data_IF_260536237142
#
_entry.id   IF_260536237142
#
_cell.length_a   1.000
_cell.length_b   1.000
_cell.length_c   1.000
_cell.angle_alpha   90.00
_cell.angle_beta   90.00
_cell.angle_gamma   90.00
#
_symmetry.space_group_name_H-M   'P 1'
#
loop_
_entity.id
_entity.type
_entity.pdbx_description
1 polymer ?
#
# COMPACT_ATOMS: atom_id res chain seq x y z
N UNK A 1 -64.82 -55.70 -16.12
CA UNK A 1 -64.62 -54.80 -15.30
C UNK A 1 -63.75 -55.18 -14.11
N UNK A 2 -62.79 -53.91 -13.56
CA UNK A 2 -61.96 -53.77 -12.65
C UNK A 2 -60.63 -54.30 -12.81
N UNK A 3 -59.56 -53.23 -13.41
CA UNK A 3 -58.03 -53.07 -13.20
C UNK A 3 -57.60 -53.70 -11.94
N UNK A 4 -55.84 -53.89 -11.87
CA UNK A 4 -54.74 -53.28 -11.73
C UNK A 4 -53.63 -53.74 -12.41
N UNK A 5 -52.63 -53.43 -13.09
CA UNK A 5 -51.33 -53.18 -12.52
C UNK A 5 -50.70 -53.05 -12.00
N UNK A 6 -50.07 -53.72 -11.25
CA UNK A 6 -48.78 -52.62 -10.42
C UNK A 6 -47.48 -54.04 -10.50
N UNK A 7 -46.52 -53.49 -11.26
CA UNK A 7 -44.93 -53.59 -11.02
C UNK A 7 -44.07 -52.12 -11.50
N UNK A 8 -44.03 -51.30 -11.14
CA UNK A 8 -43.13 -50.51 -10.79
C UNK A 8 -41.66 -50.18 -10.67
N UNK A 9 -40.82 -49.96 -11.80
CA UNK A 9 -39.66 -50.24 -11.65
C UNK A 9 -38.80 -48.96 -11.14
N UNK A 10 -37.90 -49.67 -10.25
CA UNK A 10 -36.60 -48.88 -9.70
C UNK A 10 -36.29 -47.99 -10.60
N UNK A 11 -36.02 -46.18 -10.06
CA UNK A 11 -35.51 -45.43 -11.02
C UNK A 11 -34.83 -44.58 -9.57
N UNK A 12 -33.74 -44.89 -9.48
CA UNK A 12 -32.72 -44.27 -9.23
C UNK A 12 -31.91 -43.08 -9.90
N UNK A 13 -32.02 -41.69 -9.34
CA UNK A 13 -30.52 -40.62 -10.32
C UNK A 13 -31.09 -39.12 -9.32
N UNK A 14 -30.52 -38.73 -9.04
CA UNK A 14 -29.25 -37.42 -9.00
C UNK A 14 -30.79 -36.03 -8.58
N UNK A 15 -30.89 -36.54 -7.45
CA UNK A 15 -31.17 -35.15 -6.52
C UNK A 15 -30.21 -33.70 -6.70
N UNK A 16 -29.95 -33.08 -7.64
CA UNK A 16 -28.78 -32.38 -7.19
C UNK A 16 -29.34 -30.73 -6.19
N UNK A 17 -28.45 -31.34 -4.93
CA UNK A 17 -28.55 -30.40 -4.01
C UNK A 17 -27.38 -29.62 -4.63
N UNK A 18 -27.90 -28.20 -5.21
CA UNK A 18 -27.33 -26.92 -5.56
C UNK A 18 -26.81 -26.73 -4.45
N UNK A 19 -25.76 -27.36 -3.36
CA UNK A 19 -25.19 -26.42 -2.59
C UNK A 19 -24.94 -24.89 -2.61
N UNK A 20 -25.27 -23.92 -2.06
CA UNK A 20 -25.11 -22.40 -2.09
C UNK A 20 -24.01 -22.47 -1.25
N UNK A 21 -22.50 -22.74 -1.51
CA UNK A 21 -21.13 -22.36 -0.86
C UNK A 21 -21.47 -20.73 -0.64
N UNK A 22 -21.75 -20.61 0.74
CA UNK A 22 -20.87 -18.55 0.67
C UNK A 22 -19.76 -18.59 0.39
N UNK A 23 -19.73 -18.08 -0.86
CA UNK A 23 -18.27 -17.35 -0.93
C UNK A 23 -18.20 -16.55 0.68
N UNK A 24 -17.48 -17.15 1.24
CA UNK A 24 -16.28 -16.41 2.26
C UNK A 24 -16.23 -15.05 1.74
N UNK A 25 -16.32 -13.91 1.68
CA UNK A 25 -15.81 -12.71 1.17
C UNK A 25 -14.93 -12.62 2.25
N UNK A 26 -13.83 -13.28 1.81
CA UNK A 26 -12.36 -12.42 2.74
C UNK A 26 -12.30 -10.70 2.15
N UNK A 27 -11.91 -10.34 3.72
CA UNK A 27 -12.15 -8.62 3.41
C UNK A 27 -11.12 -8.35 2.21
N UNK A 28 -11.47 -7.68 1.76
CA UNK A 28 -10.64 -7.47 0.24
C UNK A 28 -9.73 -6.28 0.58
N UNK A 29 -9.59 -5.41 1.62
CA UNK A 29 -8.89 -4.47 1.79
C UNK A 29 -7.79 -4.49 2.92
N UNK A 30 -6.51 -4.59 2.23
CA UNK A 30 -5.21 -5.34 3.33
C UNK A 30 -4.82 -3.97 3.53
N UNK A 31 -4.80 -4.43 5.04
CA UNK A 31 -4.13 -3.38 6.62
C UNK A 31 -2.94 -3.91 6.88
N UNK A 32 -2.22 -5.30 6.14
CA UNK A 32 -0.98 -5.58 6.77
C UNK A 32 0.07 -5.63 6.19
N UNK A 33 1.28 -5.58 5.96
CA UNK A 33 2.26 -6.25 5.11
C UNK A 33 3.26 -6.34 6.38
N UNK A 34 4.06 -7.50 6.42
CA UNK A 34 5.19 -7.81 7.03
C UNK A 34 5.28 -8.45 8.08
N UNK A 35 3.63 -8.08 8.77
CA UNK A 35 3.19 -7.64 10.62
C UNK A 35 3.44 -6.42 10.63
N UNK A 36 3.18 -5.23 10.04
CA UNK A 36 2.91 -3.97 10.02
C UNK A 36 1.57 -4.07 9.90
N UNK A 37 0.72 -3.06 10.85
CA UNK A 37 -0.86 -2.78 10.33
C UNK A 37 -0.94 -1.54 10.19
N UNK A 38 -1.48 -1.21 9.30
CA UNK A 38 -2.11 0.27 8.92
C UNK A 38 -3.21 0.83 10.14
N UNK A 39 -2.82 1.86 10.67
CA UNK A 39 -3.50 2.49 12.06
C UNK A 39 -3.35 1.98 13.20
N UNK A 40 -1.94 1.18 13.52
CA UNK A 40 -1.71 0.68 14.44
C UNK A 40 -0.86 1.90 14.69
N UNK A 41 -0.29 2.33 15.99
CA UNK A 41 0.59 3.10 16.63
C UNK A 41 2.17 2.87 17.19
N UNK A 42 2.83 3.52 15.97
CA UNK A 42 4.49 3.23 15.69
C UNK A 42 4.96 2.81 16.43
N UNK A 43 4.69 3.18 17.74
CA UNK A 43 5.37 3.16 19.18
C UNK A 43 5.65 1.43 19.16
N UNK A 44 4.50 0.54 18.78
CA UNK A 44 4.14 -0.78 18.81
C UNK A 44 5.56 -1.57 18.16
N UNK A 45 6.26 -0.95 17.33
CA UNK A 45 7.09 -1.19 16.18
C UNK A 45 8.50 -0.83 16.69
N UNK A 46 8.91 -0.09 17.49
CA UNK A 46 9.88 0.81 18.31
C UNK A 46 11.21 -0.59 18.02
N UNK A 47 10.85 -1.75 18.24
CA UNK A 47 12.45 -2.54 18.07
C UNK A 47 12.45 -2.63 16.45
N UNK A 48 11.77 -2.55 15.31
CA UNK A 48 11.94 -2.78 14.29
C UNK A 48 12.64 -1.37 13.42
N UNK A 49 12.16 -0.68 13.94
CA UNK A 49 12.41 0.81 13.33
C UNK A 49 13.39 1.84 14.40
N UNK A 50 14.36 2.88 13.92
CA UNK A 50 14.41 4.18 14.81
C UNK A 50 13.35 4.98 14.72
N UNK A 51 12.83 5.10 15.44
CA UNK A 51 11.51 5.59 16.07
C UNK A 51 12.31 7.05 16.57
N UNK A 52 13.23 6.97 17.38
CA UNK A 52 14.00 8.35 17.99
C UNK A 52 14.53 9.13 16.83
N UNK A 53 14.75 8.76 15.36
CA UNK A 53 15.40 9.16 14.49
C UNK A 53 14.44 9.81 13.41
N UNK A 54 13.14 9.72 14.21
CA UNK A 54 12.03 10.08 12.74
C UNK A 54 12.18 11.45 12.30
N UNK A 55 11.68 11.30 10.86
CA UNK A 55 12.14 12.69 10.49
C UNK A 55 10.80 13.29 10.29
N UNK A 56 10.29 14.39 9.89
CA UNK A 56 9.08 14.62 8.68
C UNK A 56 9.44 14.36 7.35
N UNK A 57 8.60 14.46 6.44
CA UNK A 57 8.96 13.89 5.29
C UNK A 57 9.03 15.14 4.17
N UNK A 58 10.14 15.58 3.50
CA UNK A 58 10.51 16.67 2.79
C UNK A 58 9.18 16.70 2.40
N UNK A 59 8.87 16.24 1.07
CA UNK A 59 7.60 16.52 0.41
C UNK A 59 6.06 16.48 1.06
N UNK A 60 6.26 15.97 1.91
CA UNK A 60 4.90 15.69 3.27
C UNK A 60 4.99 15.76 4.56
N UNK A 61 5.26 17.29 4.69
CA UNK A 61 5.79 17.66 6.32
C UNK A 61 4.98 17.11 7.10
N UNK A 62 3.67 16.78 6.75
CA UNK A 62 2.27 16.55 7.39
C UNK A 62 2.59 14.97 8.11
N UNK A 63 3.27 14.37 7.65
CA UNK A 63 3.83 12.81 7.84
C UNK A 63 5.28 12.76 8.61
N UNK A 64 5.66 12.01 9.34
CA UNK A 64 6.87 11.35 9.99
C UNK A 64 6.96 10.09 9.76
N UNK A 65 8.36 10.09 9.18
CA UNK A 65 9.40 8.49 8.47
C UNK A 65 10.11 8.17 9.35
N UNK A 66 9.78 7.33 10.00
CA UNK A 66 11.00 5.80 10.91
C UNK A 66 11.35 5.33 10.07
N UNK A 67 12.82 4.94 9.79
CA UNK A 67 13.66 4.24 9.20
C UNK A 67 13.36 2.52 9.85
N UNK A 68 13.30 1.80 9.36
CA UNK A 68 13.13 0.39 9.19
C UNK A 68 15.20 -0.12 10.08
N UNK A 69 15.03 -0.53 10.54
CA UNK A 69 16.38 -0.89 11.30
C UNK A 69 16.96 -2.07 10.08
N UNK A 70 18.19 -1.63 9.71
CA UNK A 70 19.11 -2.98 8.86
C UNK A 70 19.12 -4.53 9.58
N UNK A 71 17.94 -5.51 8.97
CA UNK A 71 18.00 -6.76 9.15
C UNK A 71 16.82 -7.25 9.83
N UNK A 72 16.13 -6.25 10.52
CA UNK A 72 15.03 -6.17 11.53
C UNK A 72 13.78 -7.26 11.08
N UNK A 73 13.75 -6.92 9.45
CA UNK A 73 13.18 -8.45 8.83
C UNK A 73 13.80 -9.24 7.73
N UNK A 74 13.65 -10.40 7.81
CA UNK A 74 14.03 -11.55 6.87
C UNK A 74 14.07 -11.01 5.54
N UNK A 75 14.91 -10.80 4.68
CA UNK A 75 15.49 -10.77 3.69
C UNK A 75 15.07 -9.17 2.88
N UNK A 76 14.69 -8.52 3.79
CA UNK A 76 14.69 -6.78 3.63
C UNK A 76 15.65 -5.83 4.27
N UNK A 77 16.45 -5.02 2.91
CA UNK A 77 17.68 -4.30 3.66
C UNK A 77 17.76 -3.08 4.43
N UNK A 78 16.00 -2.62 4.34
CA UNK A 78 15.58 -1.20 4.90
C UNK A 78 14.22 -0.94 4.32
N UNK A 79 14.08 0.30 4.67
CA UNK A 79 13.01 1.11 4.48
C UNK A 79 12.12 1.58 5.31
N UNK A 80 11.02 2.08 5.39
CA UNK A 80 10.45 2.69 6.47
C UNK A 80 8.85 2.72 6.73
N UNK A 81 8.63 2.82 7.90
CA UNK A 81 7.17 3.39 8.59
C UNK A 81 6.57 4.72 8.80
N UNK A 82 5.69 4.86 7.92
CA UNK A 82 5.30 6.27 7.95
C UNK A 82 4.19 6.27 8.95
N UNK A 83 3.90 7.77 9.55
CA UNK A 83 3.23 7.69 10.58
C UNK A 83 2.19 9.13 10.39
N UNK A 84 1.49 9.86 10.76
CA UNK A 84 0.93 10.69 10.95
C UNK A 84 1.55 11.74 11.78
N UNK A 85 1.42 13.05 11.73
CA UNK A 85 1.87 14.04 12.71
C UNK A 85 0.97 15.09 12.91
N UNK A 86 -0.26 15.09 11.91
CA UNK A 86 -1.17 16.19 12.82
C UNK A 86 -2.65 15.81 12.85
N UNK A 87 -3.33 14.89 12.14
CA UNK A 87 -4.45 14.49 12.65
C UNK A 87 -4.78 13.09 13.89
N UNK A 88 -3.96 12.08 12.93
CA UNK A 88 -3.72 10.39 13.30
C UNK A 88 -2.47 10.32 14.15
N UNK A 89 -2.04 11.47 14.83
CA UNK A 89 -0.58 11.53 15.85
C UNK A 89 0.32 9.88 16.10
N UNK A 90 1.51 9.72 15.04
CA UNK A 90 1.93 8.30 15.69
C UNK A 90 0.90 7.02 15.02
N UNK A 91 0.00 6.82 14.43
CA UNK A 91 -0.79 6.07 13.70
C UNK A 91 0.24 5.88 12.16
N UNK A 92 0.19 4.49 11.89
CA UNK A 92 0.93 4.21 10.85
C UNK A 92 -0.02 4.45 9.50
N UNK A 93 -0.04 5.46 8.44
CA UNK A 93 -0.21 5.71 7.73
C UNK A 93 0.71 4.99 5.98
N UNK A 94 1.35 4.44 6.12
CA UNK A 94 2.46 4.02 5.50
C UNK A 94 3.11 2.85 5.65
N UNK A 95 3.62 1.91 4.41
CA UNK A 95 4.85 0.83 4.89
C UNK A 95 5.67 0.67 3.71
N UNK A 96 6.53 0.60 3.83
CA UNK A 96 7.60 0.81 3.06
C UNK A 96 9.01 -0.15 3.66
N UNK A 97 9.11 -1.05 2.25
CA UNK A 97 10.22 -2.41 2.53
C UNK A 97 11.00 -2.32 0.97
N UNK A 98 12.19 -2.54 1.30
CA UNK A 98 13.21 -2.36 0.38
C UNK A 98 13.55 -3.92 0.40
N UNK A 99 14.12 -4.82 -0.31
CA UNK A 99 14.98 -6.18 -0.32
C UNK A 99 16.39 -5.94 -0.57
N UNK A 100 16.63 -7.07 0.04
CA UNK A 100 18.30 -7.08 -0.28
C UNK A 100 18.20 -8.12 -1.67
N UNK A 101 17.52 -8.88 -2.13
CA UNK A 101 17.67 -9.32 -3.27
C UNK A 101 17.03 -8.16 -4.18
N UNK A 102 17.82 -7.85 -5.57
CA UNK A 102 17.82 -6.51 -5.82
C UNK A 102 16.96 -6.89 -7.87
N UNK A 103 16.87 -8.36 -8.11
CA UNK A 103 16.31 -8.90 -9.05
C UNK A 103 15.30 -8.34 -9.48
N UNK A 104 15.04 -8.89 -10.85
CA UNK A 104 13.85 -8.55 -11.80
C UNK A 104 12.92 -9.75 -11.41
N UNK A 105 13.85 -11.29 -10.70
CA UNK A 105 13.37 -12.33 -10.64
C UNK A 105 12.13 -12.29 -9.03
N UNK A 106 13.09 -11.56 -8.56
CA UNK A 106 11.79 -11.22 -7.23
C UNK A 106 11.03 -10.37 -7.34
N UNK A 107 10.64 -9.23 -8.17
CA UNK A 107 9.41 -8.74 -9.00
C UNK A 107 8.82 -9.52 -9.83
N UNK A 108 9.02 -10.26 -10.37
CA UNK A 108 8.34 -11.05 -11.12
C UNK A 108 7.90 -12.17 -10.37
N UNK A 109 8.66 -12.73 -9.50
CA UNK A 109 7.63 -14.29 -8.41
C UNK A 109 6.80 -12.92 -7.38
N UNK A 110 6.96 -11.54 -6.78
CA UNK A 110 5.89 -10.74 -6.00
C UNK A 110 4.48 -10.86 -7.37
N UNK A 111 4.63 -10.02 -8.39
CA UNK A 111 4.03 -9.54 -9.40
C UNK A 111 3.17 -10.93 -9.32
N UNK A 112 3.59 -11.93 -9.56
CA UNK A 112 2.36 -13.47 -9.69
C UNK A 112 1.44 -13.67 -8.63
N UNK A 113 2.31 -13.44 -8.13
CA UNK A 113 1.68 -13.89 -6.05
C UNK A 113 0.60 -12.54 -5.90
N UNK A 114 0.98 -11.24 -6.12
CA UNK A 114 -0.61 -10.35 -5.99
C UNK A 114 -1.23 -10.66 -7.17
N UNK A 115 -1.00 -10.73 -8.25
CA UNK A 115 -2.16 -11.61 -9.19
C UNK A 115 -3.14 -12.05 -9.01
N UNK A 116 -1.99 -13.10 -8.43
CA UNK A 116 -2.95 -14.43 -7.57
C UNK A 116 -4.12 -14.24 -6.91
N UNK A 117 -3.83 -13.19 -5.61
CA UNK A 117 -4.52 -12.75 -4.79
C UNK A 117 -5.40 -11.62 -4.92
N UNK A 118 -4.91 -10.82 -5.32
CA UNK A 118 -5.49 -9.06 -5.94
C UNK A 118 -6.26 -8.97 -7.35
N UNK A 119 -5.71 -10.36 -7.97
CA UNK A 119 -6.00 -9.56 -9.53
C UNK A 119 -5.14 -8.26 -10.02
N UNK A 120 -5.41 -8.50 -11.59
CA UNK A 120 -5.17 -7.27 -12.11
C UNK A 120 -4.68 -6.19 -11.49
N UNK A 121 -3.49 -5.40 -11.60
CA UNK A 121 -3.13 -3.95 -11.20
C UNK A 121 -3.93 -2.87 -11.11
N UNK A 122 -4.61 -1.96 -10.72
CA UNK A 122 -5.46 -0.79 -11.19
C UNK A 122 -4.57 -0.27 -12.21
N UNK A 123 -3.04 0.21 -12.05
CA UNK A 123 -2.17 1.01 -12.61
C UNK A 123 -1.06 0.78 -12.98
N UNK A 124 -0.47 1.10 -14.11
CA UNK A 124 1.05 1.06 -14.07
C UNK A 124 1.37 2.46 -13.73
N UNK A 125 2.37 2.34 -12.77
CA UNK A 125 3.06 3.59 -12.32
C UNK A 125 4.60 3.79 -12.57
N UNK A 126 5.30 3.13 -13.14
CA UNK A 126 6.55 3.05 -13.90
C UNK A 126 6.87 4.44 -14.59
N UNK A 127 8.28 4.11 -15.08
CA UNK A 127 8.60 4.93 -16.48
C UNK A 127 8.59 4.56 -17.62
N UNK A 128 8.45 5.57 -18.73
CA UNK A 128 8.18 5.28 -19.79
C UNK A 128 9.06 4.25 -20.78
N UNK A 129 10.39 4.83 -20.31
CA UNK A 129 11.39 3.92 -20.38
C UNK A 129 11.74 2.60 -20.14
N UNK A 130 11.09 2.04 -19.42
CA UNK A 130 11.03 0.59 -18.25
C UNK A 130 12.43 0.71 -17.56
N UNK A 131 13.25 1.50 -17.10
CA UNK A 131 13.74 1.59 -16.10
C UNK A 131 13.60 2.07 -14.20
N UNK A 132 12.27 1.71 -14.21
CA UNK A 132 11.00 1.85 -13.23
C UNK A 132 10.55 0.93 -13.61
N UNK A 133 9.83 -0.11 -13.19
CA UNK A 133 8.42 -0.97 -13.73
C UNK A 133 8.25 -0.82 -12.08
N UNK A 134 6.43 -0.65 -12.50
CA UNK A 134 5.67 -0.55 -11.00
C UNK A 134 4.10 -0.47 -11.12
N UNK A 135 3.83 -1.66 -10.53
CA UNK A 135 2.42 -1.54 -10.47
C UNK A 135 1.43 -1.27 -9.46
N UNK A 136 0.35 -0.81 -9.63
CA UNK A 136 -0.51 -0.27 -8.12
C UNK A 136 -2.16 -0.99 -7.98
N UNK A 137 -1.85 -1.71 -6.59
CA UNK A 137 -3.52 -2.12 -6.85
C UNK A 137 -3.88 -0.98 -5.64
N UNK A 138 -5.06 -0.98 -5.77
CA UNK A 138 -6.23 -0.10 -5.62
C UNK A 138 -7.15 -0.67 -4.51
N UNK A 139 -7.41 -0.55 -3.23
CA UNK A 139 -8.31 -1.51 -2.53
C UNK A 139 -9.82 -0.44 -1.35
N UNK A 140 -10.94 -0.79 -1.59
CA UNK A 140 -11.66 0.35 -1.22
C UNK A 140 -12.38 -0.91 -0.42
N UNK A 141 -12.91 -0.39 1.05
CA UNK A 141 -13.55 -0.75 2.22
C UNK A 141 -15.62 -0.45 1.74
N UNK A 142 -16.25 -0.64 2.51
CA UNK A 142 -17.25 -0.23 2.74
C UNK A 142 -17.80 0.82 3.24
N UNK A 143 -16.75 1.44 3.62
CA UNK A 143 -16.40 2.80 4.61
C UNK A 143 -15.38 3.83 3.91
N UNK A 144 -15.44 3.41 2.11
CA UNK A 144 -15.28 4.08 1.27
C UNK A 144 -13.21 4.47 2.18
N UNK A 145 -13.07 3.66 2.67
CA UNK A 145 -11.37 3.97 2.67
C UNK A 145 -10.90 3.25 1.93
N UNK A 146 -9.51 3.92 1.80
CA UNK A 146 -8.34 3.56 0.31
C UNK A 146 -7.18 3.19 0.53
N UNK A 147 -6.50 1.98 0.58
CA UNK A 147 -5.26 1.52 0.67
C UNK A 147 -4.86 1.26 -0.93
N UNK A 148 -3.85 1.65 -0.95
CA UNK A 148 -2.63 1.93 -2.19
C UNK A 148 -1.94 0.53 -1.76
N UNK A 149 -1.25 -0.19 -2.83
CA UNK A 149 -0.18 -1.15 -3.11
C UNK A 149 0.48 -1.12 -4.00
N UNK A 150 2.14 -0.87 -3.63
CA UNK A 150 2.86 -0.28 -5.05
C UNK A 150 3.97 -1.74 -5.20
N UNK A 151 3.78 -1.95 -5.94
CA UNK A 151 4.98 -3.16 -5.81
C UNK A 151 5.84 -2.13 -7.12
N UNK A 152 7.07 -2.05 -7.05
CA UNK A 152 8.47 -1.33 -7.66
C UNK A 152 9.82 -2.75 -7.78
N UNK A 153 10.18 -2.29 -9.32
CA UNK A 153 11.60 -2.72 -9.17
C UNK A 153 12.06 -1.81 -10.15
N UNK A 154 13.37 -1.14 -9.95
CA UNK A 154 14.11 -0.45 -10.73
C UNK A 154 15.37 -0.52 -10.78
N UNK A 155 16.41 -0.52 -12.43
CA UNK A 155 17.07 -0.70 -11.99
C UNK A 155 18.13 0.50 -12.50
N UNK A 156 17.63 2.04 -11.69
CA UNK A 156 18.12 3.31 -12.03
C UNK A 156 18.85 3.69 -10.65
N UNK A 157 20.08 3.96 -10.72
CA UNK A 157 20.84 4.40 -9.29
C UNK A 157 20.67 5.29 -8.87
N UNK A 158 19.91 6.57 -9.94
CA UNK A 158 19.25 7.44 -9.11
C UNK A 158 18.19 7.46 -8.07
N UNK A 159 17.40 6.03 -8.64
CA UNK A 159 15.96 6.12 -7.62
C UNK A 159 16.64 4.71 -6.63
N UNK A 160 17.10 4.71 -6.36
CA UNK A 160 17.97 3.58 -5.49
C UNK A 160 17.52 2.01 -6.12
N UNK A 161 18.66 1.45 -6.82
CA UNK A 161 17.75 0.50 -7.97
C UNK A 161 17.39 -0.91 -6.56
N UNK A 162 16.32 -2.29 -7.36
CA UNK A 162 15.75 -3.43 -6.71
C UNK A 162 14.82 -2.86 -6.78
N UNK A 163 14.00 -4.31 -5.86
CA UNK A 163 12.59 -4.63 -5.63
C UNK A 163 12.04 -3.83 -4.21
N UNK A 164 11.14 -2.91 -4.03
CA UNK A 164 10.35 -2.35 -2.95
C UNK A 164 8.80 -2.47 -3.44
N UNK A 165 8.10 -2.70 -1.58
CA UNK A 165 6.76 -2.71 -1.78
C UNK A 165 6.81 -1.44 -0.95
N UNK A 166 5.85 -0.18 -1.52
CA UNK A 166 5.13 0.51 -0.88
C UNK A 166 3.68 0.48 -0.51
N UNK A 167 2.72 0.02 0.99
CA UNK A 167 1.80 0.19 1.51
C UNK A 167 1.10 1.60 1.81
N UNK A 168 0.20 2.43 1.92
CA UNK A 168 -0.07 3.44 2.15
C UNK A 168 -1.36 3.19 2.52
N UNK A 169 -2.66 4.06 3.60
CA UNK A 169 -3.78 4.33 4.25
C UNK A 169 -4.05 5.70 2.71
N UNK A 170 -4.55 5.64 1.76
CA UNK A 170 -4.86 6.86 1.18
C UNK A 170 -5.76 7.69 1.90
N UNK A 171 -7.17 7.30 2.45
CA UNK A 171 -7.89 8.12 3.07
C UNK A 171 -7.17 9.25 4.13
N UNK A 172 -6.63 8.40 5.00
CA UNK A 172 -6.01 8.58 6.28
C UNK A 172 -4.38 9.79 6.05
N UNK A 173 -3.91 9.13 4.83
CA UNK A 173 -2.55 10.02 3.88
C UNK A 173 -3.58 11.48 3.82
N UNK A 174 -4.94 11.41 3.60
CA UNK A 174 -5.11 12.15 2.93
C UNK A 174 -5.77 13.46 3.99
N UNK A 175 -6.45 12.55 5.03
CA UNK A 175 -6.90 13.32 6.24
C UNK A 175 -5.79 13.99 6.92
N UNK A 176 -4.34 13.65 6.99
CA UNK A 176 -3.53 14.14 7.58
C UNK A 176 -2.88 15.68 6.75
N UNK A 177 -3.15 15.65 5.57
CA UNK A 177 -2.99 16.60 4.56
C UNK A 177 -3.95 17.63 5.02
N UNK A 178 -5.50 17.40 4.77
CA UNK A 178 -6.37 18.42 5.39
C UNK A 178 -6.25 18.92 6.80
N UNK A 179 -5.63 18.35 7.62
CA UNK A 179 -5.25 18.88 9.05
C UNK A 179 -3.75 19.75 8.84
N UNK A 180 -3.06 19.43 8.13
CA UNK A 180 -1.63 20.29 8.13
C UNK A 180 -2.29 21.83 7.36
N UNK A 181 -3.05 21.37 6.15
CA UNK A 181 -3.61 22.69 5.06
C UNK A 181 -4.38 23.78 6.54
N UNK A 182 -5.20 23.38 7.22
CA UNK A 182 -6.05 23.71 7.69
C UNK A 182 -5.00 24.64 9.07
N UNK A 183 -4.44 23.92 9.34
CA UNK A 183 -2.95 24.88 10.38
C UNK A 183 -2.23 26.12 9.46
N UNK A 184 -2.11 25.22 8.27
CA UNK A 184 -1.73 26.46 7.73
C UNK A 184 -1.89 27.61 6.82
N UNK A 185 -3.50 27.43 6.76
CA UNK A 185 -4.63 28.40 6.01
C UNK A 185 -4.23 29.93 6.90
N UNK A 186 -4.05 29.63 8.42
CA UNK A 186 -3.74 30.42 9.67
C UNK A 186 -2.33 31.55 9.21
N UNK A 187 -1.13 30.55 8.08
CA UNK A 187 0.20 30.76 7.70
C UNK A 187 0.22 31.36 6.70
N UNK A 188 -0.99 31.39 5.69
CA UNK A 188 -0.80 31.87 4.41
C UNK A 188 -0.47 33.50 4.15
N UNK A 189 -0.17 34.27 5.15
CA UNK A 189 0.69 35.46 5.41
C UNK A 189 1.98 35.35 5.08
N UNK A 190 2.28 34.28 4.78
CA UNK A 190 4.05 33.99 4.81
C UNK A 190 4.10 33.41 3.23
N UNK A 191 3.40 32.85 1.82
CA UNK A 191 3.18 32.42 1.02
C UNK A 191 3.64 33.21 -0.16
N UNK A 192 2.89 34.82 0.42
CA UNK A 192 3.34 36.01 -0.53
C UNK A 192 4.71 36.32 -0.88
N UNK A 193 5.28 35.86 -0.03
CA UNK A 193 7.04 35.72 0.19
C UNK A 193 7.57 35.05 -1.28
N UNK A 194 7.21 33.68 -1.41
CA UNK A 194 7.62 32.70 -2.50
C UNK A 194 7.54 32.74 -3.84
N UNK A 195 7.10 34.00 -4.48
CA UNK A 195 6.94 33.91 -5.56
C UNK A 195 8.39 34.20 -6.61
N UNK A 196 8.80 34.12 -7.30
CA UNK A 196 10.18 33.85 -7.48
C UNK A 196 10.09 35.19 -8.51
N UNK A 197 10.98 36.05 -7.85
CA UNK A 197 11.29 37.67 -9.00
C UNK A 197 11.89 37.99 -9.86
N UNK A 198 13.38 37.04 -9.55
CA UNK A 198 14.04 36.83 -10.86
C UNK A 198 14.57 35.36 -10.54
N UNK A 199 15.45 34.97 -11.77
CA UNK A 199 16.00 33.51 -12.46
C UNK A 199 17.29 33.77 -12.12
N UNK A 200 18.18 34.62 -11.81
CA UNK A 200 19.51 35.12 -11.79
C UNK A 200 20.28 34.70 -10.65
N UNK A 201 19.26 33.88 -9.57
CA UNK A 201 20.38 33.38 -8.55
C UNK A 201 20.01 31.68 -8.85
N UNK A 202 19.23 31.29 -9.48
CA UNK A 202 19.33 30.37 -10.24
C UNK A 202 19.76 29.85 -11.28
N UNK A 203 20.66 30.10 -11.67
CA UNK A 203 21.37 30.21 -12.90
C UNK A 203 23.08 29.68 -12.23
N UNK A 204 23.48 28.23 -12.59
CA UNK A 204 24.35 27.96 -12.27
C UNK A 204 25.65 28.84 -13.01
N UNK A 205 26.80 29.25 -12.16
CA UNK A 205 27.79 30.01 -12.76
C UNK A 205 29.41 29.58 -12.21
#
# INVERSE_FOLDING_TARGET
MKKKFVCIVVAFVCCVFSGWVPALAGDTFPTTLAGFRLGDVVATYSEYCHLEKAVPGSDAPFLSEAMIKPNALPGVRGGSLIFGNCLHKHELVGIKLKFHDRSKKLFDRLYKRYVKEFGEPATYVGDAFKNVIAWQWLFTNDEKEEVALVLMWSRSPQMRPGVSIKMTHKTREKQELDCYLAMDEKTEKMHQKSRVQSLAPFIPR
#
